data_IF_647407259783
#
_entry.id   IF_647407259783
#
_cell.length_a   1.000
_cell.length_b   1.000
_cell.length_c   1.000
_cell.angle_alpha   90.00
_cell.angle_beta   90.00
_cell.angle_gamma   90.00
#
_symmetry.space_group_name_H-M   'P 1'
#
loop_
_entity.id
_entity.type
_entity.pdbx_description
1 polymer ?
#
# COMPACT_ATOMS: atom_id res chain seq x y z
N UNK A 1 13.69 8.20 2.98
CA UNK A 1 12.10 7.33 3.29
C UNK A 1 11.36 7.46 4.46
N UNK A 2 12.65 7.74 5.95
CA UNK A 2 11.71 8.14 7.00
C UNK A 2 10.67 9.56 6.73
N UNK A 3 10.26 10.20 5.54
CA UNK A 3 9.55 11.49 6.14
C UNK A 3 8.03 10.84 4.95
N UNK A 4 8.42 9.49 4.15
CA UNK A 4 7.16 9.05 4.06
C UNK A 4 6.44 8.14 4.99
N UNK A 5 7.21 7.60 5.73
CA UNK A 5 6.63 7.15 7.17
C UNK A 5 6.13 8.07 8.06
N UNK A 6 6.73 8.94 8.36
CA UNK A 6 5.80 10.21 9.51
C UNK A 6 4.85 10.64 8.62
N UNK A 7 5.11 11.05 7.48
CA UNK A 7 3.94 11.79 7.11
C UNK A 7 2.39 10.79 6.73
N UNK A 8 2.88 9.35 6.64
CA UNK A 8 1.55 8.69 6.33
C UNK A 8 0.84 8.08 7.79
N UNK A 9 2.24 8.00 8.82
CA UNK A 9 1.70 7.57 10.03
C UNK A 9 0.74 9.13 11.01
N UNK A 10 1.18 10.43 10.40
CA UNK A 10 0.44 11.26 11.07
C UNK A 10 -0.81 11.50 10.95
N UNK A 11 -1.07 11.65 9.09
CA UNK A 11 -2.30 11.57 8.73
C UNK A 11 -3.16 10.52 8.74
N UNK A 12 -2.33 9.32 9.00
CA UNK A 12 -3.52 7.95 9.49
C UNK A 12 -3.86 8.25 11.06
N UNK A 13 -3.03 8.95 11.68
CA UNK A 13 -3.74 9.34 13.40
C UNK A 13 -4.37 10.63 12.93
N UNK A 14 -4.56 11.22 12.54
CA UNK A 14 -5.77 11.78 11.50
C UNK A 14 -6.76 11.23 11.43
N UNK A 15 -6.47 9.82 10.84
CA UNK A 15 -8.02 9.20 10.43
C UNK A 15 -8.31 9.27 8.73
N UNK A 16 -7.15 9.89 8.24
CA UNK A 16 -6.56 9.30 6.53
C UNK A 16 -6.45 8.71 6.15
N UNK A 17 -7.31 7.68 5.33
CA UNK A 17 -6.78 6.51 4.72
C UNK A 17 -5.60 7.17 3.50
N UNK A 18 -4.75 6.10 3.77
CA UNK A 18 -3.10 6.36 2.67
C UNK A 18 -3.03 5.31 1.62
N UNK A 19 -3.39 5.95 -0.11
CA UNK A 19 -3.74 5.29 -1.50
C UNK A 19 -2.35 5.70 -2.54
N UNK A 20 -0.95 4.83 -2.25
CA UNK A 20 -0.36 4.98 -3.04
C UNK A 20 -0.44 3.73 -4.04
N UNK A 21 0.51 3.89 -5.24
CA UNK A 21 0.44 3.11 -6.53
C UNK A 21 0.75 1.74 -6.15
N UNK A 22 1.35 0.96 -4.80
CA UNK A 22 2.43 -0.09 -4.34
C UNK A 22 4.04 -0.08 -5.28
N UNK A 23 4.78 0.57 -5.53
CA UNK A 23 5.53 0.81 -6.32
C UNK A 23 6.41 0.74 -5.12
N UNK A 24 8.14 0.21 -5.70
CA UNK A 24 9.43 0.70 -4.95
C UNK A 24 9.28 1.75 -4.16
N UNK A 25 10.29 1.55 -3.16
CA UNK A 25 10.46 2.77 -2.37
C UNK A 25 9.41 3.80 -1.33
N UNK A 26 9.05 4.91 -2.04
CA UNK A 26 8.15 5.83 -0.95
C UNK A 26 6.73 5.27 -0.84
N UNK A 27 6.15 4.68 -1.92
CA UNK A 27 5.07 3.81 -1.87
C UNK A 27 4.70 2.71 -1.05
N UNK A 28 5.95 1.92 -0.65
CA UNK A 28 6.23 0.95 0.11
C UNK A 28 6.29 1.62 1.63
N UNK A 29 7.04 2.24 1.81
CA UNK A 29 7.43 3.07 2.99
C UNK A 29 6.01 3.62 3.66
N UNK A 30 5.38 4.15 2.37
CA UNK A 30 3.93 4.99 3.43
C UNK A 30 3.11 4.00 3.76
N UNK A 31 2.91 2.69 2.82
CA UNK A 31 2.06 1.86 2.91
C UNK A 31 2.43 0.92 4.29
N UNK A 32 3.72 0.49 4.41
CA UNK A 32 4.36 -0.06 5.73
C UNK A 32 3.89 0.99 7.72
N UNK A 33 3.53 1.98 7.22
CA UNK A 33 2.96 2.85 8.31
C UNK A 33 2.39 3.33 8.31
N UNK A 34 1.25 3.08 7.12
CA UNK A 34 -0.21 3.28 7.42
C UNK A 34 -1.42 2.07 7.17
N UNK A 35 -0.55 0.66 7.40
CA UNK A 35 -1.05 -0.34 7.82
C UNK A 35 -2.22 -0.74 9.54
N UNK A 36 -1.80 -0.05 10.37
CA UNK A 36 -2.44 -0.17 11.40
C UNK A 36 -3.40 1.10 11.46
N UNK A 37 -3.48 2.07 10.79
CA UNK A 37 -4.68 2.84 10.30
C UNK A 37 -5.31 2.75 8.91
N UNK A 38 -4.89 2.24 8.15
CA UNK A 38 -5.43 1.93 6.99
C UNK A 38 -5.13 2.80 5.63
N UNK A 39 -5.34 1.67 4.43
CA UNK A 39 -4.00 1.71 3.08
C UNK A 39 -5.02 1.21 2.26
N UNK A 40 -4.74 2.13 1.33
CA UNK A 40 -5.22 1.14 0.25
C UNK A 40 -3.67 1.22 -1.28
N UNK A 41 -3.41 -0.15 -1.83
CA UNK A 41 -2.69 -0.59 -2.56
C UNK A 41 -3.48 -0.22 -3.77
N UNK A 42 -3.36 0.28 -5.14
CA UNK A 42 -3.26 0.74 -6.63
C UNK A 42 -2.85 -0.02 -7.24
N UNK A 43 -2.98 -0.95 -7.86
CA UNK A 43 -2.04 -2.05 -8.85
C UNK A 43 -2.16 -1.47 -10.04
N UNK A 44 -1.32 -1.50 -11.09
CA UNK A 44 -1.67 -1.59 -12.34
C UNK A 44 -1.74 -2.74 -13.16
N UNK A 45 -1.35 -3.74 -12.64
CA UNK A 45 -1.45 -4.95 -13.28
C UNK A 45 -2.92 -5.77 -12.69
N UNK A 46 -2.78 -7.08 -12.92
CA UNK A 46 -4.27 -7.76 -12.31
C UNK A 46 -4.14 -7.40 -11.02
N UNK A 47 -5.53 -7.53 -10.12
CA UNK A 47 -5.09 -7.97 -8.94
C UNK A 47 -4.57 -8.45 -8.11
N UNK A 48 -4.51 -9.74 -8.38
CA UNK A 48 -3.89 -10.66 -7.97
C UNK A 48 -1.99 -11.42 -8.44
N UNK A 49 -1.95 -10.50 -9.63
CA UNK A 49 -0.27 -9.74 -9.52
C UNK A 49 0.27 -8.96 -9.34
N UNK A 50 1.48 -9.53 -8.29
CA UNK A 50 2.20 -9.21 -7.58
C UNK A 50 3.35 -8.36 -8.01
N UNK A 51 3.62 -7.02 -8.43
CA UNK A 51 4.95 -6.48 -9.14
C UNK A 51 4.84 -5.23 -8.16
N UNK A 52 6.07 -4.49 -7.86
CA UNK A 52 7.31 -5.54 -7.69
C UNK A 52 7.04 -6.62 -6.63
N UNK A 53 8.15 -7.75 -7.13
CA UNK A 53 8.16 -9.06 -6.32
C UNK A 53 8.58 -8.66 -4.97
N UNK A 54 9.35 -7.83 -4.92
CA UNK A 54 10.65 -7.22 -3.70
C UNK A 54 8.96 -7.09 -2.16
N UNK A 55 7.55 -6.12 -2.72
CA UNK A 55 6.84 -5.99 -2.47
C UNK A 55 5.48 -7.17 -1.87
N UNK A 56 6.38 -8.66 -1.97
CA UNK A 56 5.13 -9.78 -1.88
C UNK A 56 4.73 -9.38 -0.77
N UNK A 57 5.54 -9.52 0.08
CA UNK A 57 5.14 -9.32 1.91
C UNK A 57 4.02 -8.69 2.24
N UNK A 58 4.58 -7.50 1.46
CA UNK A 58 4.18 -5.72 2.11
C UNK A 58 2.50 -6.03 1.66
N UNK A 59 2.43 -6.46 0.04
CA UNK A 59 1.05 -7.04 -0.27
C UNK A 59 0.10 -7.68 0.26
N UNK A 60 0.75 -9.22 0.74
CA UNK A 60 -0.09 -10.15 1.60
C UNK A 60 -0.58 -8.94 2.92
N UNK A 61 0.41 -8.22 3.65
CA UNK A 61 0.15 -7.80 4.73
C UNK A 61 -1.57 -6.70 4.50
N UNK A 62 -1.35 -6.27 3.32
CA UNK A 62 -1.90 -5.02 2.97
C UNK A 62 -3.21 -6.07 2.50
N UNK A 63 -3.92 -7.05 1.65
CA UNK A 63 -4.74 -7.66 1.68
C UNK A 63 -5.35 -8.16 2.83
N UNK A 64 -4.28 -8.43 3.69
CA UNK A 64 -4.83 -8.71 4.64
C UNK A 64 -5.86 -7.97 5.94
N UNK A 65 -5.16 -6.51 5.93
CA UNK A 65 -5.68 -5.57 6.92
C UNK A 65 -5.48 -4.24 6.00
N UNK A 66 -5.72 -4.45 4.80
CA UNK A 66 -6.55 -3.12 4.35
C UNK A 66 -6.87 -3.35 2.71
N UNK A 67 -6.87 -2.53 1.55
CA UNK A 67 -7.35 -3.11 0.26
C UNK A 67 -6.83 -2.85 -0.70
N UNK A 68 -6.62 -3.54 -1.73
CA UNK A 68 -6.18 -3.49 -2.89
C UNK A 68 -6.96 -3.33 -4.23
N UNK A 69 -6.42 -2.44 -4.65
CA UNK A 69 -7.79 -2.23 -5.98
C UNK A 69 -7.32 -2.31 -7.20
N UNK A 70 -8.01 -2.96 -8.68
CA UNK A 70 -7.09 -2.64 -9.80
C UNK A 70 -8.17 -2.54 -11.13
N UNK A 71 -7.93 -1.60 -11.88
CA UNK A 71 -8.87 -1.40 -13.01
C UNK A 71 -8.82 -2.83 -14.24
N UNK A 72 -7.57 -3.50 -14.15
CA UNK A 72 -7.48 -4.57 -14.74
C UNK A 72 -7.96 -5.71 -14.21
N UNK A 73 -9.25 -6.57 -14.96
CA UNK A 73 -9.27 -8.24 -14.48
C UNK A 73 -8.20 -9.11 -13.96
N UNK A 74 -8.69 -9.68 -12.59
CA UNK A 74 -7.83 -10.88 -12.43
C UNK A 74 -7.48 -11.44 -13.74
N UNK A 75 -6.37 -11.93 -13.62
CA UNK A 75 -5.20 -12.67 -14.55
C UNK A 75 -5.60 -14.37 -14.60
#
# INVERSE_FOLDING_TARGET
>A
MGHAESLACELGEASFVIVPGMACGIDAAAHRSAIPTGTIGVIASGVDIIYPTENRELFAQIVKDGVTVSQNAPE
#
